data_IF_068123035316
#
_entry.id   IF_068123035316
#
_cell.length_a   1.000
_cell.length_b   1.000
_cell.length_c   1.000
_cell.angle_alpha   90.00
_cell.angle_beta   90.00
_cell.angle_gamma   90.00
#
_symmetry.space_group_name_H-M   'P 1'
#
loop_
_entity.id
_entity.type
_entity.pdbx_description
1 polymer ?
#
# COMPACT_ATOMS: atom_id res chain seq x y z
N UNK A 1 -14.35 25.87 -2.30
CA UNK A 1 -13.12 25.45 -2.05
C UNK A 1 -12.36 24.36 -2.73
N UNK A 2 -13.42 23.17 -2.94
CA UNK A 2 -12.98 21.56 -3.57
C UNK A 2 -12.23 21.98 -5.08
N UNK A 3 -12.98 22.55 -5.89
CA UNK A 3 -12.75 22.79 -7.42
C UNK A 3 -12.00 24.11 -7.18
N UNK A 4 -11.44 24.90 -6.09
CA UNK A 4 -10.42 25.42 -6.13
C UNK A 4 -8.97 24.44 -6.15
N UNK A 5 -9.06 23.36 -5.25
CA UNK A 5 -8.20 22.59 -4.87
C UNK A 5 -7.75 21.88 -6.42
N UNK A 6 -8.72 21.29 -6.88
CA UNK A 6 -8.68 20.52 -8.29
C UNK A 6 -8.18 20.94 -9.52
N UNK A 7 -8.23 22.41 -9.74
CA UNK A 7 -7.90 23.45 -10.29
C UNK A 7 -6.36 23.18 -10.16
N UNK A 8 -5.92 23.86 -8.93
CA UNK A 8 -4.66 23.94 -8.32
C UNK A 8 -3.81 22.76 -9.01
N UNK A 9 -4.47 21.44 -8.50
CA UNK A 9 -3.45 20.33 -8.73
C UNK A 9 -3.21 19.80 -10.38
N UNK A 10 -4.49 20.22 -11.02
CA UNK A 10 -4.60 20.05 -12.28
C UNK A 10 -3.14 20.98 -12.87
N UNK A 11 -3.37 22.55 -12.54
CA UNK A 11 -2.34 23.17 -13.03
C UNK A 11 -0.59 23.00 -12.50
N UNK A 12 -0.61 22.39 -10.96
CA UNK A 12 0.38 21.57 -10.66
C UNK A 12 1.02 20.26 -11.82
N UNK A 13 0.20 19.80 -12.03
CA UNK A 13 0.09 18.55 -12.75
C UNK A 13 0.93 18.71 -14.47
N UNK A 14 0.22 20.02 -15.04
CA UNK A 14 0.86 20.12 -16.22
C UNK A 14 2.03 20.83 -16.45
N UNK A 15 2.56 21.68 -14.99
CA UNK A 15 3.77 22.48 -14.85
C UNK A 15 5.19 21.34 -14.65
N UNK A 16 4.32 20.07 -14.29
CA UNK A 16 5.36 19.53 -13.81
C UNK A 16 5.75 19.01 -15.26
N UNK A 17 4.55 18.10 -16.11
CA UNK A 17 4.92 17.50 -17.38
C UNK A 17 5.44 18.77 -18.46
N UNK A 18 5.18 19.58 -18.25
CA UNK A 18 6.33 20.95 -19.21
C UNK A 18 7.63 21.04 -19.09
N UNK A 19 8.09 20.54 -17.18
CA UNK A 19 9.56 20.19 -17.45
C UNK A 19 9.71 18.56 -17.87
N UNK A 20 9.08 17.56 -17.41
CA UNK A 20 9.87 16.39 -17.64
C UNK A 20 8.14 15.57 -17.86
N UNK A 21 7.93 15.57 -19.43
CA UNK A 21 6.56 14.58 -19.92
C UNK A 21 6.59 13.37 -19.73
N UNK A 22 7.49 13.02 -18.81
CA UNK A 22 7.78 11.58 -18.38
C UNK A 22 7.52 11.68 -16.58
N UNK A 23 7.22 12.38 -16.27
CA UNK A 23 6.64 12.64 -14.34
C UNK A 23 5.64 11.85 -14.30
N UNK A 24 6.11 11.32 -12.82
CA UNK A 24 4.68 10.11 -12.48
C UNK A 24 4.24 10.69 -10.94
N UNK A 25 3.12 11.28 -11.12
CA UNK A 25 2.38 12.02 -9.50
C UNK A 25 1.69 10.82 -9.12
N UNK A 26 1.98 10.88 -8.04
CA UNK A 26 1.22 10.12 -6.80
C UNK A 26 0.69 10.96 -5.93
N UNK A 27 -0.88 10.56 -6.14
CA UNK A 27 -2.16 11.46 -5.43
C UNK A 27 -2.02 10.83 -3.96
N UNK A 28 -2.00 11.50 -2.76
CA UNK A 28 -1.88 10.93 -0.78
C UNK A 28 -3.18 11.23 -0.47
N UNK A 29 -4.45 10.64 -0.55
CA UNK A 29 -5.62 11.22 -0.14
C UNK A 29 -6.22 10.34 0.63
N UNK A 30 -6.21 10.06 1.97
CA UNK A 30 -6.99 9.18 3.23
C UNK A 30 -8.68 9.34 3.18
N UNK A 31 -9.27 9.41 1.74
CA UNK A 31 -10.63 9.64 1.56
C UNK A 31 -11.16 8.10 0.59
N UNK A 32 -12.09 8.23 0.89
CA UNK A 32 -13.30 7.27 -0.03
C UNK A 32 -13.27 7.06 -1.53
N UNK A 33 -12.99 6.74 -2.35
CA UNK A 33 -12.97 6.01 -3.66
C UNK A 33 -13.88 7.46 -4.59
N UNK A 34 -15.18 7.55 -4.03
CA UNK A 34 -15.75 8.41 -5.06
C UNK A 34 -15.10 9.66 -4.93
N UNK A 35 -14.44 10.61 -3.53
CA UNK A 35 -13.72 11.65 -3.44
C UNK A 35 -11.96 11.85 -4.35
N UNK A 36 -11.39 10.52 -4.45
CA UNK A 36 -10.77 9.81 -4.86
C UNK A 36 -10.84 10.39 -6.64
N UNK A 37 -11.77 9.66 -7.20
CA UNK A 37 -12.14 9.93 -8.31
C UNK A 37 -12.71 11.30 -9.16
N UNK A 38 -12.66 11.99 -8.27
CA UNK A 38 -12.42 13.53 -8.38
C UNK A 38 -11.24 14.09 -8.57
N UNK A 39 -9.96 13.62 -8.46
CA UNK A 39 -9.06 13.52 -8.60
C UNK A 39 -7.96 12.86 -9.50
N UNK A 40 -8.87 12.16 -10.33
CA UNK A 40 -8.21 11.24 -11.54
C UNK A 40 -7.26 11.78 -12.61
N UNK A 41 -7.69 13.24 -12.45
CA UNK A 41 -6.72 14.14 -13.78
C UNK A 41 -5.35 14.28 -13.57
N UNK A 42 -5.24 14.66 -12.25
CA UNK A 42 -3.80 15.54 -11.65
C UNK A 42 -2.72 14.28 -11.43
N UNK A 43 -3.21 13.25 -11.47
CA UNK A 43 -2.67 11.92 -10.71
C UNK A 43 -2.75 11.29 -11.75
N UNK A 44 -1.36 10.39 -12.05
CA UNK A 44 -0.85 9.10 -12.76
C UNK A 44 -1.60 7.96 -11.64
N UNK A 45 -1.81 7.85 -10.34
CA UNK A 45 -2.21 7.24 -9.64
C UNK A 45 -2.77 7.83 -8.25
N UNK A 46 -3.00 7.50 -7.86
CA UNK A 46 -3.58 7.40 -6.13
C UNK A 46 -3.53 5.79 -5.18
N UNK A 47 -3.47 6.41 -3.96
CA UNK A 47 -3.09 5.47 -3.08
C UNK A 47 -4.64 5.29 -2.75
N UNK A 48 -5.00 3.96 -2.41
CA UNK A 48 -6.51 3.27 -2.81
C UNK A 48 -6.60 2.70 -0.85
N UNK A 49 -6.52 3.92 -0.08
CA UNK A 49 -6.91 3.19 1.31
C UNK A 49 -8.25 2.48 1.55
N UNK A 50 -9.08 2.75 0.67
CA UNK A 50 -10.60 1.92 1.12
C UNK A 50 -10.31 0.55 0.63
N UNK A 51 -9.32 0.41 -0.75
CA UNK A 51 -9.18 -0.49 -0.31
C UNK A 51 -8.14 -1.89 0.03
N UNK A 52 -7.69 -1.19 0.84
CA UNK A 52 -6.66 -2.04 1.71
C UNK A 52 -7.43 -2.03 2.79
N UNK A 53 -8.20 -1.24 3.12
CA UNK A 53 -8.83 -1.25 4.70
C UNK A 53 -10.06 -2.76 4.52
N UNK A 54 -10.76 -2.59 3.21
CA UNK A 54 -11.64 -3.51 2.99
C UNK A 54 -10.91 -5.12 2.67
N UNK A 55 -9.59 -5.26 2.25
CA UNK A 55 -8.73 -6.18 1.63
C UNK A 55 -8.48 -6.78 3.60
N UNK A 56 -7.66 -5.92 4.28
CA UNK A 56 -7.26 -6.40 5.46
C UNK A 56 -8.41 -6.68 6.47
N UNK A 57 -9.58 -6.60 6.33
CA UNK A 57 -11.27 -6.51 7.27
C UNK A 57 -11.70 -7.84 6.38
N UNK A 58 -11.49 -8.55 4.75
CA UNK A 58 -11.56 -9.47 4.43
C UNK A 58 -10.96 -10.78 5.00
N UNK A 59 -9.42 -10.61 4.69
CA UNK A 59 -8.18 -11.18 5.60
C UNK A 59 -8.64 -11.74 6.85
N UNK A 60 -8.94 -10.85 7.83
CA UNK A 60 -8.60 -10.79 9.10
C UNK A 60 -10.08 -11.66 9.53
N UNK A 61 -11.39 -11.65 8.99
CA UNK A 61 -12.73 -12.27 9.30
C UNK A 61 -12.83 -13.76 8.33
N UNK A 62 -11.61 -13.75 7.40
CA UNK A 62 -11.77 -15.10 6.81
C UNK A 62 -12.99 -14.92 5.90
N UNK A 63 -13.31 -13.77 5.33
CA UNK A 63 -14.26 -14.14 5.29
C UNK A 63 -14.51 -12.96 3.68
N UNK A 64 -14.48 -13.12 2.20
CA UNK A 64 -14.98 -12.26 1.09
C UNK A 64 -16.36 -11.48 1.03
N UNK A 65 -17.31 -12.24 1.70
CA UNK A 65 -18.66 -11.81 1.71
C UNK A 65 -19.47 -11.19 3.48
N UNK A 66 -19.18 -9.69 3.68
CA UNK A 66 -20.10 -9.31 4.39
C UNK A 66 -21.45 -9.26 3.69
N UNK A 67 -21.59 -8.63 2.81
CA UNK A 67 -23.22 -8.87 1.90
C UNK A 67 -23.08 -8.81 0.61
N UNK A 68 -24.17 -8.90 -0.54
CA UNK A 68 -23.99 -9.05 -2.01
C UNK A 68 -23.00 -8.04 -2.33
N UNK A 69 -23.35 -6.60 -1.58
CA UNK A 69 -22.77 -5.36 -2.30
C UNK A 69 -21.46 -5.09 -1.30
N UNK A 70 -20.92 -5.82 0.27
CA UNK A 70 -19.89 -5.31 0.23
C UNK A 70 -18.73 -6.20 0.72
N UNK A 71 -19.08 -7.19 -0.17
CA UNK A 71 -18.07 -8.42 -0.80
C UNK A 71 -16.52 -7.70 -1.51
N UNK A 72 -15.83 -7.94 -1.09
CA UNK A 72 -13.99 -7.64 -1.76
C UNK A 72 -14.22 -7.32 -3.58
N UNK A 73 -14.86 -8.71 -3.87
CA UNK A 73 -15.06 -8.72 -5.38
C UNK A 73 -15.77 -7.47 -5.67
N UNK A 74 -17.35 -7.62 -5.14
CA UNK A 74 -18.14 -5.92 -5.42
C UNK A 74 -17.51 -4.39 -4.93
N UNK A 75 -16.64 -4.57 -4.15
CA UNK A 75 -15.45 -3.30 -3.95
C UNK A 75 -14.79 -2.96 -5.24
N UNK A 76 -13.98 -3.99 -5.40
CA UNK A 76 -13.44 -4.15 -6.81
C UNK A 76 -13.79 -3.35 -8.20
N UNK A 77 -15.17 -4.63 -8.39
CA UNK A 77 -16.18 -3.87 -9.23
C UNK A 77 -16.08 -2.95 -9.34
N UNK A 78 -16.99 -2.29 -8.25
CA UNK A 78 -17.71 -0.44 -8.08
C UNK A 78 -16.14 0.08 -8.43
N UNK A 79 -14.77 0.28 -7.54
CA UNK A 79 -13.39 0.85 -8.10
C UNK A 79 -13.26 0.94 -9.62
N UNK A 80 -13.64 -0.46 -9.62
CA UNK A 80 -12.33 0.28 -11.76
C UNK A 80 -13.71 0.04 -12.18
N UNK A 81 -15.17 0.46 -12.22
CA UNK A 81 -16.06 1.22 -12.50
C UNK A 81 -16.27 2.74 -12.16
N UNK A 82 -15.88 3.48 -11.05
CA UNK A 82 -15.27 4.60 -10.94
C UNK A 82 -14.01 5.53 -11.84
N UNK A 83 -13.22 4.23 -12.02
CA UNK A 83 -12.27 4.73 -12.37
C UNK A 83 -12.44 4.89 -13.81
N UNK A 84 -12.71 4.02 -14.48
CA UNK A 84 -12.91 3.27 -16.30
C UNK A 84 -14.18 5.01 -16.40
N UNK A 85 -14.97 5.41 -15.50
CA UNK A 85 -15.95 6.71 -15.60
C UNK A 85 -15.07 7.58 -15.61
N UNK A 86 -14.47 7.81 -15.36
CA UNK A 86 -13.67 9.01 -14.74
C UNK A 86 -12.67 9.63 -15.41
N UNK A 87 -11.73 8.54 -16.08
CA UNK A 87 -10.71 8.84 -17.10
C UNK A 87 -9.81 7.75 -16.96
N UNK A 88 -9.70 6.68 -18.12
CA UNK A 88 -9.35 5.92 -18.81
C UNK A 88 -8.42 5.27 -18.99
N UNK A 89 -7.01 6.46 -18.08
CA UNK A 89 -6.00 6.61 -17.80
C UNK A 89 -5.79 6.22 -16.18
N UNK A 90 -6.65 6.70 -15.25
CA UNK A 90 -6.23 6.48 -13.88
C UNK A 90 -6.01 4.83 -13.71
N UNK A 91 -4.71 4.76 -13.16
CA UNK A 91 -4.15 3.03 -12.63
C UNK A 91 -4.42 3.22 -11.33
N UNK A 92 -4.94 2.61 -10.41
CA UNK A 92 -5.00 2.59 -9.16
C UNK A 92 -3.56 1.78 -8.72
N UNK A 93 -3.77 2.70 -7.14
CA UNK A 93 -2.53 2.50 -6.55
C UNK A 93 -2.77 1.49 -4.93
N UNK A 94 -2.81 0.37 -5.88
CA UNK A 94 -2.84 -0.73 -4.47
C UNK A 94 -1.78 -1.06 -3.52
N UNK A 95 -2.20 -1.19 -2.27
CA UNK A 95 -0.91 -1.59 -1.25
C UNK A 95 -1.65 -2.42 -0.02
N UNK A 96 -0.52 -2.84 0.56
CA UNK A 96 -1.27 -3.54 2.22
C UNK A 96 -1.17 -2.98 3.15
N UNK A 97 0.05 -2.47 3.20
CA UNK A 97 0.22 -1.20 4.48
C UNK A 97 0.95 0.09 4.08
N UNK A 98 1.18 0.92 4.84
CA UNK A 98 2.15 2.21 4.45
C UNK A 98 3.03 2.30 5.84
N UNK A 99 3.40 3.62 5.57
CA UNK A 99 4.36 4.40 6.43
C UNK A 99 3.27 4.72 7.81
N UNK A 100 2.91 5.05 7.68
CA UNK A 100 1.01 5.53 8.32
C UNK A 100 0.26 4.55 8.99
N UNK A 101 0.70 3.39 8.85
CA UNK A 101 -0.24 2.04 9.34
C UNK A 101 0.55 1.16 10.00
N UNK A 102 0.22 -0.05 10.86
CA UNK A 102 0.35 -1.21 11.54
C UNK A 102 1.02 -1.98 10.65
N UNK A 103 2.39 -2.80 10.52
CA UNK A 103 2.59 -3.56 9.28
C UNK A 103 1.84 -4.67 9.09
N UNK A 104 1.82 -5.52 7.82
CA UNK A 104 0.50 -6.58 7.62
C UNK A 104 0.49 -7.53 8.59
N UNK A 105 1.79 -8.20 8.71
CA UNK A 105 2.26 -9.05 9.69
C UNK A 105 1.53 -8.81 11.17
N UNK A 106 2.09 -7.67 11.56
CA UNK A 106 1.57 -6.91 13.17
C UNK A 106 -0.88 -6.94 13.07
N UNK A 107 -0.84 -6.63 11.68
CA UNK A 107 -2.47 -6.75 11.63
C UNK A 107 -2.95 -8.19 11.23
N UNK A 108 -2.13 -9.22 11.05
CA UNK A 108 -2.63 -10.74 10.85
C UNK A 108 -2.81 -11.18 11.44
N UNK A 109 -3.53 -12.57 11.62
CA UNK A 109 -3.06 -13.42 12.53
C UNK A 109 -2.15 -14.78 12.71
N UNK A 110 -1.45 -14.36 11.19
CA UNK A 110 -0.33 -15.44 10.56
C UNK A 110 0.46 -14.71 9.36
N UNK A 111 1.08 -15.62 9.49
CA UNK A 111 1.97 -15.56 8.30
C UNK A 111 1.50 -15.56 6.50
N UNK A 112 0.52 -16.61 6.97
CA UNK A 112 -0.29 -17.32 5.73
C UNK A 112 -1.31 -16.64 5.26
N UNK A 113 -1.76 -15.39 6.18
CA UNK A 113 -2.89 -14.42 6.29
C UNK A 113 -2.02 -13.15 5.48
N UNK A 114 -0.98 -12.88 5.96
CA UNK A 114 0.00 -11.65 5.73
C UNK A 114 0.77 -12.16 4.22
N UNK A 115 1.00 -13.07 4.07
CA UNK A 115 1.19 -13.90 2.15
C UNK A 115 -0.25 -13.59 1.82
N UNK A 116 -0.97 -14.13 2.28
CA UNK A 116 -2.71 -13.72 1.03
C UNK A 116 -2.83 -11.95 1.10
N UNK A 117 -2.51 -11.58 1.91
CA UNK A 117 -2.78 -9.85 1.33
C UNK A 117 -1.97 -9.49 0.64
N UNK A 118 -0.60 -9.82 0.29
CA UNK A 118 0.46 -9.60 -0.83
C UNK A 118 0.38 -10.30 -1.86
N UNK A 119 -0.06 -11.31 -2.01
CA UNK A 119 -0.38 -12.33 -3.29
C UNK A 119 -1.99 -11.31 -3.62
N UNK A 120 -3.02 -10.72 -2.83
CA UNK A 120 -4.22 -10.25 -3.85
C UNK A 120 -3.55 -8.68 -4.27
N UNK A 121 -3.11 -8.37 -3.31
CA UNK A 121 -2.64 -6.68 -4.30
C UNK A 121 -1.56 -6.94 -4.94
N UNK A 122 -0.73 -7.76 -5.06
CA UNK A 122 0.39 -8.26 -6.23
C UNK A 122 0.20 -8.24 -7.22
N UNK A 123 -1.32 -8.92 -7.48
CA UNK A 123 -2.24 -9.75 -8.61
C UNK A 123 -3.42 -9.02 -9.43
N UNK A 124 -3.56 -7.93 -8.50
CA UNK A 124 -4.53 -7.24 -9.13
C UNK A 124 -4.21 -6.12 -10.15
N UNK A 125 -5.03 -5.91 -10.69
CA UNK A 125 -5.01 -3.93 -12.21
C UNK A 125 -4.80 -2.99 -11.04
N UNK A 126 -3.80 -2.52 -11.59
CA UNK A 126 -3.15 -1.50 -10.50
C UNK A 126 -1.74 -1.30 -10.62
N UNK A 127 -1.18 -0.08 -9.99
CA UNK A 127 0.28 -0.31 -9.51
C UNK A 127 0.69 -1.04 -7.83
N UNK A 128 0.94 -1.94 -7.88
CA UNK A 128 1.49 -2.34 -6.53
C UNK A 128 2.21 -1.88 -5.64
N UNK A 129 2.17 -0.85 -4.75
CA UNK A 129 3.23 -0.56 -3.88
C UNK A 129 3.69 -1.31 -2.69
N UNK A 130 5.10 -1.92 -2.50
CA UNK A 130 4.97 -2.41 -0.89
C UNK A 130 5.93 -1.87 -0.28
N UNK A 131 5.50 -1.64 0.66
CA UNK A 131 6.22 -0.68 2.11
C UNK A 131 7.57 -1.85 2.18
N UNK A 132 8.55 -1.25 2.52
CA UNK A 132 9.69 -2.21 2.74
C UNK A 132 9.96 -2.86 4.17
N UNK A 133 10.27 -3.74 3.96
CA UNK A 133 10.14 -5.05 4.94
C UNK A 133 9.01 -5.90 4.74
N UNK A 134 8.20 -5.29 4.38
CA UNK A 134 7.07 -6.56 3.72
C UNK A 134 7.22 -8.01 3.12
N UNK A 135 8.12 -7.70 2.23
CA UNK A 135 8.81 -8.88 1.91
C UNK A 135 9.41 -9.94 3.03
N UNK A 136 10.11 -9.54 4.12
CA UNK A 136 11.02 -10.44 4.91
C UNK A 136 9.93 -10.14 5.82
N UNK A 137 9.10 -10.18 6.24
CA UNK A 137 7.68 -10.03 7.18
C UNK A 137 8.16 -9.55 8.47
N UNK A 138 8.44 -8.11 7.68
CA UNK A 138 8.51 -7.18 8.87
C UNK A 138 7.75 -6.88 9.83
N UNK A 139 7.94 -6.31 11.18
CA UNK A 139 6.82 -6.14 12.12
C UNK A 139 6.69 -4.84 13.02
N UNK A 140 5.51 -4.51 13.13
CA UNK A 140 5.09 -2.87 13.76
C UNK A 140 3.93 -2.49 13.93
N UNK A 141 3.69 -2.35 14.97
CA UNK A 141 2.81 -1.86 15.37
C UNK A 141 2.93 -0.13 15.71
N UNK A 142 2.34 0.68 15.67
CA UNK A 142 2.02 2.71 16.39
C UNK A 142 2.67 2.27 17.98
N UNK A 143 3.62 3.44 18.18
CA UNK A 143 3.87 4.48 17.37
C UNK A 143 4.85 4.31 16.18
N UNK A 144 4.81 5.43 15.51
CA UNK A 144 5.59 5.34 14.20
C UNK A 144 7.15 5.13 14.00
N UNK A 145 7.70 5.33 15.13
CA UNK A 145 9.37 4.58 15.21
C UNK A 145 9.50 3.14 15.36
N UNK A 146 7.94 2.35 15.51
CA UNK A 146 8.02 0.82 15.75
C UNK A 146 7.40 0.19 14.11
N UNK A 147 6.80 1.02 13.60
CA UNK A 147 6.42 0.73 11.78
C UNK A 147 7.72 1.17 10.88
N UNK A 148 8.24 2.01 11.75
CA UNK A 148 9.23 2.53 10.58
C UNK A 148 10.78 2.24 11.24
N UNK A 149 11.22 0.92 11.47
CA UNK A 149 12.38 0.52 12.09
C UNK A 149 12.89 0.21 10.57
N UNK A 150 14.49 -0.06 10.90
CA UNK A 150 15.32 0.03 10.13
C UNK A 150 15.18 -1.22 9.47
N UNK A 151 15.85 -1.40 7.90
CA UNK A 151 15.46 -3.03 7.27
C UNK A 151 16.61 -3.67 7.79
N UNK A 152 15.93 -4.70 8.07
CA UNK A 152 17.03 -6.26 8.73
C UNK A 152 17.58 -7.01 7.73
N UNK A 153 18.52 -6.10 7.49
CA UNK A 153 19.39 -7.28 5.99
C UNK A 153 20.57 -8.17 6.32
N UNK A 154 20.87 -8.11 8.00
CA UNK A 154 21.53 -9.02 8.05
C UNK A 154 21.23 -9.36 10.03
N UNK A 155 21.15 -10.97 10.42
CA UNK A 155 21.16 -11.22 11.48
C UNK A 155 22.03 -10.08 12.75
N UNK A 156 23.18 -9.91 12.20
CA UNK A 156 24.22 -9.60 13.25
C UNK A 156 24.41 -8.19 13.09
N UNK A 157 23.66 -7.15 11.90
CA UNK A 157 23.58 -5.85 11.78
C UNK A 157 24.90 -5.42 10.94
N UNK A 158 25.24 -6.36 10.43
CA UNK A 158 26.68 -5.84 9.32
C UNK A 158 26.40 -5.88 7.99
N UNK A 159 26.88 -4.82 7.32
CA UNK A 159 26.78 -4.60 6.22
C UNK A 159 25.73 -3.35 5.55
N UNK A 160 24.73 -3.45 5.22
CA UNK A 160 23.66 -2.34 4.77
C UNK A 160 22.72 -2.08 5.95
N UNK A 161 22.94 -2.55 7.30
CA UNK A 161 21.79 -1.77 8.64
C UNK A 161 22.15 -0.85 8.57
N UNK A 162 20.87 -0.26 9.28
CA UNK A 162 21.02 1.51 9.88
C UNK A 162 20.83 1.09 10.85
N UNK A 163 21.32 2.18 11.88
CA UNK A 163 20.88 2.08 13.01
C UNK A 163 20.42 3.16 13.58
N UNK A 164 19.22 4.10 12.75
CA UNK A 164 18.49 5.78 12.98
C UNK A 164 17.75 5.37 14.18
N UNK A 165 16.88 4.16 14.25
CA UNK A 165 16.39 3.24 15.58
C UNK A 165 16.81 2.06 15.96
N UNK A 166 16.35 1.84 17.14
CA UNK A 166 16.22 0.36 17.35
C UNK A 166 15.23 -0.62 17.33
N UNK A 167 15.94 -1.97 16.78
CA UNK A 167 14.72 -2.91 16.33
C UNK A 167 14.06 -3.44 16.66
N UNK A 168 12.86 -3.01 17.99
CA UNK A 168 12.73 -3.25 19.02
C UNK A 168 11.52 -4.41 18.22
N UNK A 169 10.94 -4.22 17.32
CA UNK A 169 9.63 -4.68 16.76
C UNK A 169 10.16 -6.21 15.84
N UNK A 170 11.16 -5.87 15.75
CA UNK A 170 12.04 -6.73 14.81
C UNK A 170 12.87 -7.45 15.10
N UNK A 171 12.86 -7.92 15.86
CA UNK A 171 14.35 -8.30 16.92
C UNK A 171 14.46 -9.97 16.56
N UNK A 172 13.31 -10.55 16.47
CA UNK A 172 12.93 -11.74 16.00
C UNK A 172 12.78 -12.28 14.45
N UNK A 173 12.33 -10.39 13.63
CA UNK A 173 12.02 -11.30 12.45
C UNK A 173 13.53 -11.71 11.81
N UNK A 174 12.97 -12.63 10.76
CA UNK A 174 14.57 -13.52 10.17
C UNK A 174 15.15 -12.24 9.05
N UNK A 175 16.13 -11.92 9.06
CA UNK A 175 16.90 -11.03 8.06
C UNK A 175 16.83 -11.96 7.02
N UNK A 176 16.99 -11.08 5.62
CA UNK A 176 16.95 -11.28 4.63
C UNK A 176 18.03 -11.90 3.96
N UNK A 177 19.35 -12.05 4.35
CA UNK A 177 20.21 -12.56 4.17
C UNK A 177 20.44 -14.31 4.50
N UNK A 178 19.34 -14.23 5.54
CA UNK A 178 19.02 -15.76 6.16
C UNK A 178 17.81 -16.73 5.41
N UNK A 179 17.22 -15.45 4.98
CA UNK A 179 15.67 -16.27 4.20
C UNK A 179 16.24 -16.33 3.18
N UNK A 180 17.71 -15.59 2.31
CA UNK A 180 17.92 -16.07 0.69
C UNK A 180 18.32 -17.15 0.90
N UNK A 181 18.93 -17.70 1.63
CA UNK A 181 19.33 -18.81 2.27
C UNK A 181 18.74 -20.11 2.54
N UNK A 182 17.28 -20.03 2.41
CA UNK A 182 16.44 -20.72 2.87
C UNK A 182 15.49 -20.87 1.69
N UNK A 183 15.84 -22.62 1.23
CA UNK A 183 15.29 -22.88 0.35
C UNK A 183 13.63 -22.85 0.02
N UNK A 184 13.31 -22.93 1.54
CA UNK A 184 11.45 -22.89 1.73
C UNK A 184 11.66 -21.92 2.20
N UNK A 185 11.75 -20.47 1.88
CA UNK A 185 11.37 -19.51 2.94
C UNK A 185 10.29 -18.91 1.48
#
# INVERSE_FOLDING_TARGET
QLAENRKWWNEFAISCEEVNPNVYLVGEAWQGNEALAEYAQPFDTKFDFAFEETLMQAIKSESTIHSTSDSLAGFLEEVQRQHYEADGKYIDGVFGTNHDQNRIVSQTFSEEQARLVANVYLTLDGNPYIYYGEEIGMQGEKPDERIREPFKWTADGSGMDTDWEDMLSNESTTALSEQMEDEGS
#
